data_IF_260499562997
#
_entry.id   IF_260499562997
#
_cell.length_a   1.000
_cell.length_b   1.000
_cell.length_c   1.000
_cell.angle_alpha   90.00
_cell.angle_beta   90.00
_cell.angle_gamma   90.00
#
_symmetry.space_group_name_H-M   'P 1'
#
loop_
_entity.id
_entity.type
_entity.pdbx_description
1 polymer ?
#
# COMPACT_ATOMS: atom_id res chain seq x y z
N UNK A 1 -13.20 6.18 -2.65
CA UNK A 1 -15.30 6.07 -2.05
C UNK A 1 -15.22 7.14 -1.20
N UNK A 2 -15.29 7.08 -0.36
CA UNK A 2 -15.54 8.13 1.09
C UNK A 2 -15.66 10.01 0.19
N UNK A 3 -14.75 10.23 -0.39
CA UNK A 3 -14.80 11.55 -0.78
C UNK A 3 -15.99 11.52 -2.06
N UNK A 4 -15.87 10.38 -3.04
CA UNK A 4 -17.10 10.91 -4.02
C UNK A 4 -18.69 10.41 -3.01
N UNK A 5 -18.90 9.78 -1.91
CA UNK A 5 -19.92 9.81 -0.97
C UNK A 5 -20.45 10.76 -0.33
N UNK A 6 -19.21 11.21 0.04
CA UNK A 6 -19.66 13.09 0.47
C UNK A 6 -19.53 14.25 -0.62
N UNK A 7 -19.05 14.17 -1.58
CA UNK A 7 -19.16 14.84 -3.28
C UNK A 7 -21.10 14.77 -3.69
N UNK A 8 -21.48 13.45 -3.40
CA UNK A 8 -22.59 13.02 -3.70
C UNK A 8 -24.02 13.43 -2.64
N UNK A 9 -23.36 14.09 -1.83
CA UNK A 9 -24.75 14.91 -0.36
C UNK A 9 -25.09 13.77 0.30
N UNK A 10 -24.00 12.82 0.27
CA UNK A 10 -24.35 11.97 1.78
C UNK A 10 -23.78 12.05 3.20
N UNK A 11 -24.32 12.18 4.26
CA UNK A 11 -24.01 12.43 4.95
C UNK A 11 -22.71 12.20 5.64
N UNK A 12 -21.75 12.44 6.10
CA UNK A 12 -20.45 12.12 6.93
C UNK A 12 -20.27 10.57 7.63
N UNK A 13 -21.72 10.48 8.57
CA UNK A 13 -21.43 9.06 9.18
C UNK A 13 -21.95 7.90 8.29
N UNK A 14 -22.71 8.41 7.63
CA UNK A 14 -23.96 7.44 6.28
C UNK A 14 -22.46 7.12 5.51
N UNK A 15 -21.89 8.08 4.90
CA UNK A 15 -20.70 7.62 4.20
C UNK A 15 -19.44 6.97 4.62
N UNK A 16 -19.12 6.85 5.89
CA UNK A 16 -17.95 6.33 6.41
C UNK A 16 -18.59 4.69 6.45
N UNK A 17 -19.92 4.57 7.09
CA UNK A 17 -20.53 3.24 6.84
C UNK A 17 -20.09 2.57 5.45
N UNK A 18 -20.93 3.41 4.34
CA UNK A 18 -21.22 2.69 3.23
C UNK A 18 -19.21 2.42 2.81
N UNK A 19 -18.74 3.30 2.82
CA UNK A 19 -17.56 3.11 2.89
C UNK A 19 -16.37 1.90 3.34
N UNK A 20 -16.73 1.59 4.35
CA UNK A 20 -16.43 0.84 4.89
C UNK A 20 -16.79 -0.87 4.31
N UNK A 21 -17.99 -0.86 4.13
CA UNK A 21 -18.92 -2.26 4.04
C UNK A 21 -18.48 -2.45 2.19
N UNK A 22 -18.47 -1.20 1.77
CA UNK A 22 -17.31 -1.53 0.04
C UNK A 22 -16.31 -1.64 -0.04
N UNK A 23 -15.56 -1.70 0.72
CA UNK A 23 -14.03 -1.61 1.40
C UNK A 23 -13.67 -3.25 0.68
N UNK A 24 -14.47 -4.11 1.51
CA UNK A 24 -14.68 -5.83 0.80
C UNK A 24 -13.70 -6.29 2.55
N UNK A 25 -12.86 -5.32 3.57
CA UNK A 25 -11.98 -6.08 4.16
C UNK A 25 -12.41 -5.23 5.47
N UNK A 26 -12.38 -7.10 6.30
CA UNK A 26 -13.29 -6.52 7.93
C UNK A 26 -12.46 -5.08 8.59
N UNK A 27 -11.16 -6.05 8.26
CA UNK A 27 -10.10 -4.56 9.27
C UNK A 27 -11.08 -3.17 9.06
N UNK A 28 -10.76 -2.57 7.58
CA UNK A 28 -10.99 -1.63 7.09
C UNK A 28 -12.39 -1.02 7.56
N UNK A 29 -13.80 -2.20 7.40
CA UNK A 29 -14.63 -1.66 8.18
C UNK A 29 -14.71 -1.44 9.76
N UNK A 30 -14.26 -2.39 10.47
CA UNK A 30 -14.18 -1.83 11.74
C UNK A 30 -13.56 -0.77 12.18
N UNK A 31 -11.95 -0.21 11.72
CA UNK A 31 -11.92 0.81 11.43
C UNK A 31 -12.72 2.13 11.16
N UNK A 32 -13.32 1.81 9.56
CA UNK A 32 -14.39 3.00 9.61
C UNK A 32 -15.48 3.38 10.72
N UNK A 33 -15.30 2.31 11.69
CA UNK A 33 -17.20 2.00 12.44
C UNK A 33 -16.53 2.51 13.42
N UNK A 34 -15.04 2.44 13.55
CA UNK A 34 -14.54 2.93 15.31
C UNK A 34 -14.63 4.51 14.44
N UNK A 35 -13.94 4.78 13.73
CA UNK A 35 -13.99 6.28 13.44
C UNK A 35 -15.45 6.91 13.24
N UNK A 36 -16.51 6.62 12.51
CA UNK A 36 -17.94 6.88 12.78
C UNK A 36 -18.74 6.74 13.98
N UNK A 37 -18.19 6.49 14.98
CA UNK A 37 -18.42 6.18 16.50
C UNK A 37 -17.56 7.33 16.89
N UNK A 38 -16.82 7.43 17.24
CA UNK A 38 -16.00 9.00 17.33
C UNK A 38 -16.77 10.59 17.03
N UNK A 39 -17.09 10.21 15.46
CA UNK A 39 -17.86 11.14 15.08
C UNK A 39 -18.99 11.77 15.41
N UNK A 40 -20.07 10.17 16.23
CA UNK A 40 -20.98 10.52 16.58
C UNK A 40 -20.87 10.79 17.65
N UNK A 41 -19.95 10.84 18.69
CA UNK A 41 -19.45 11.34 19.78
C UNK A 41 -18.99 13.01 19.83
N UNK A 42 -19.10 13.66 18.58
CA UNK A 42 -18.74 14.65 18.39
C UNK A 42 -17.22 15.51 18.05
N UNK A 43 -16.72 14.17 18.00
CA UNK A 43 -15.18 13.98 17.17
C UNK A 43 -15.37 14.76 15.97
N UNK A 44 -14.26 15.77 15.64
CA UNK A 44 -13.88 16.24 14.55
C UNK A 44 -13.67 14.92 13.63
N UNK A 45 -13.70 14.45 12.37
CA UNK A 45 -13.04 13.67 11.23
C UNK A 45 -11.64 13.70 11.70
N UNK A 46 -10.90 14.36 11.54
CA UNK A 46 -9.37 14.64 11.81
C UNK A 46 -8.68 13.93 13.11
N UNK A 47 -9.52 14.39 14.13
CA UNK A 47 -9.75 13.63 15.31
C UNK A 47 -9.97 12.21 15.65
N UNK A 48 -11.26 11.87 15.09
CA UNK A 48 -11.62 10.46 14.73
C UNK A 48 -10.55 9.66 14.09
N UNK A 49 -9.93 10.17 13.00
CA UNK A 49 -8.64 8.97 12.37
C UNK A 49 -7.11 9.50 12.61
N UNK A 50 -7.39 9.82 13.98
CA UNK A 50 -6.20 9.71 14.80
C UNK A 50 -5.66 8.41 15.41
N UNK A 51 -7.33 7.87 15.57
CA UNK A 51 -7.37 6.10 16.40
C UNK A 51 -7.08 5.25 15.60
N UNK A 52 -7.30 5.78 14.54
CA UNK A 52 -6.38 4.96 13.24
C UNK A 52 -5.33 5.54 12.39
N UNK A 53 -4.36 5.80 13.25
CA UNK A 53 -3.17 6.48 12.77
C UNK A 53 -2.12 5.51 11.76
N UNK A 54 -2.36 4.01 12.06
CA UNK A 54 -1.48 3.13 11.55
C UNK A 54 -1.96 2.74 10.50
N UNK A 55 -2.72 2.64 9.37
CA UNK A 55 -3.39 2.66 8.15
C UNK A 55 -3.34 4.15 7.52
N UNK A 56 -2.92 5.10 7.93
CA UNK A 56 -2.89 6.68 7.34
C UNK A 56 -1.00 7.06 7.24
N UNK A 57 -1.10 7.41 5.98
CA UNK A 57 0.19 8.08 6.26
C UNK A 57 0.14 9.94 6.82
N UNK A 58 1.10 9.91 7.91
CA UNK A 58 1.44 11.22 8.44
C UNK A 58 0.88 12.49 8.62
N UNK A 59 0.57 12.52 7.14
CA UNK A 59 0.67 13.74 6.59
C UNK A 59 -0.90 14.26 6.23
N UNK A 60 -1.65 13.00 6.38
CA UNK A 60 -3.19 13.06 6.21
C UNK A 60 -4.05 13.77 7.42
N UNK A 61 -3.44 13.39 8.29
CA UNK A 61 -4.28 14.36 9.92
C UNK A 61 -4.33 16.01 9.99
N UNK A 62 -3.39 16.08 9.42
CA UNK A 62 -3.02 17.68 9.14
C UNK A 62 -3.94 18.28 8.51
N UNK A 63 -3.65 17.53 7.29
CA UNK A 63 -4.03 18.15 6.28
C UNK A 63 -5.64 18.57 6.42
N UNK A 64 -6.69 17.37 6.80
CA UNK A 64 -8.01 17.29 6.92
C UNK A 64 -8.15 17.69 8.42
N UNK A 65 -7.25 18.14 9.22
CA UNK A 65 -7.90 18.81 10.38
C UNK A 65 -7.95 20.33 9.91
N UNK A 66 -6.98 21.07 8.83
CA UNK A 66 -7.24 22.37 8.06
C UNK A 66 -8.30 22.32 7.39
N UNK A 67 -8.48 21.45 6.69
CA UNK A 67 -9.38 21.42 5.72
C UNK A 67 -10.91 21.72 6.44
N UNK A 68 -11.19 21.19 7.38
CA UNK A 68 -12.44 20.99 8.15
C UNK A 68 -12.82 22.06 8.94
N UNK A 69 -11.72 22.77 9.54
CA UNK A 69 -11.95 24.27 9.84
C UNK A 69 -12.29 25.27 8.99
N UNK A 70 -11.78 25.05 7.42
CA UNK A 70 -11.92 26.08 6.70
C UNK A 70 -13.16 25.64 5.58
N UNK A 71 -13.95 24.25 5.79
CA UNK A 71 -14.73 23.79 4.78
C UNK A 71 -14.68 23.28 3.82
N UNK A 72 -13.18 22.85 3.83
CA UNK A 72 -12.46 22.31 2.26
C UNK A 72 -12.75 21.14 2.48
N UNK A 73 -12.99 20.41 3.22
CA UNK A 73 -12.94 18.69 3.27
C UNK A 73 -13.43 17.82 2.28
N UNK A 74 -14.29 18.39 1.33
CA UNK A 74 -14.64 17.02 0.07
C UNK A 74 -13.41 17.28 -1.06
N UNK A 75 -12.97 19.11 -1.42
CA UNK A 75 -11.75 18.67 -2.12
C UNK A 75 -10.11 18.27 -1.40
N UNK A 76 -9.93 18.70 -0.01
CA UNK A 76 -9.31 17.63 0.19
C UNK A 76 -8.66 16.33 0.25
N UNK A 77 -9.90 15.81 0.54
CA UNK A 77 -10.25 13.99 0.74
C UNK A 77 -10.24 14.10 -0.95
N UNK A 78 -10.58 14.27 -1.95
CA UNK A 78 -10.33 14.00 -3.52
C UNK A 78 -9.09 14.12 -3.65
N UNK A 79 -8.32 15.45 -3.38
CA UNK A 79 -6.62 15.49 -3.47
C UNK A 79 -6.36 14.37 -2.70
N UNK A 80 -6.51 13.84 -1.69
CA UNK A 80 -6.03 12.63 -0.37
C UNK A 80 -6.39 11.42 -1.62
N UNK A 81 -7.27 11.32 -2.02
CA UNK A 81 -7.77 10.06 -3.08
C UNK A 81 -6.63 9.79 -3.84
N UNK A 82 -6.69 10.53 -4.47
CA UNK A 82 -5.40 10.74 -5.73
C UNK A 82 -3.84 10.62 -5.46
N UNK A 83 -3.72 11.21 -4.58
CA UNK A 83 -2.12 10.59 -4.23
C UNK A 83 -2.38 9.52 -3.70
N UNK A 84 -2.96 8.76 -2.78
CA UNK A 84 -3.30 8.08 -2.25
C UNK A 84 -3.05 6.77 -3.21
N UNK A 85 -3.97 6.75 -4.24
CA UNK A 85 -3.77 6.06 -5.81
C UNK A 85 -2.21 5.82 -6.41
N UNK A 86 -1.55 7.51 -6.58
CA UNK A 86 -0.96 7.08 -7.11
C UNK A 86 0.54 6.33 -6.27
N UNK A 87 0.93 6.68 -5.02
CA UNK A 87 1.49 5.91 -4.47
C UNK A 87 0.91 4.15 -4.27
N UNK A 88 0.01 3.97 -4.52
CA UNK A 88 -0.34 2.75 -4.17
C UNK A 88 0.67 1.92 -5.67
N UNK A 89 0.50 3.11 -7.04
CA UNK A 89 0.79 2.35 -8.14
C UNK A 89 2.19 2.29 -8.42
N UNK A 90 2.71 3.61 -7.53
CA UNK A 90 4.55 3.35 -7.66
C UNK A 90 5.03 2.38 -6.94
N UNK A 91 4.21 1.74 -5.57
CA UNK A 91 4.83 0.85 -5.15
C UNK A 91 4.78 -0.40 -5.79
N UNK A 92 3.68 -0.32 -6.47
CA UNK A 92 3.51 -1.58 -7.58
C UNK A 92 4.54 -1.88 -8.67
N UNK A 93 4.88 -0.75 -9.32
CA UNK A 93 6.16 -0.55 -10.74
C UNK A 93 7.57 -0.85 -9.76
N UNK A 94 7.46 -0.59 -8.12
CA UNK A 94 8.36 -0.60 -8.05
C UNK A 94 9.47 -2.25 -7.45
N UNK A 95 8.04 -2.64 -6.94
CA UNK A 95 7.93 -4.34 -6.88
C UNK A 95 8.60 -4.92 -8.59
N UNK A 96 7.93 -4.42 -9.41
CA UNK A 96 7.89 -5.29 -10.82
C UNK A 96 9.43 -4.89 -11.44
N UNK A 97 10.31 -3.61 -10.51
CA UNK A 97 11.18 -3.76 -10.95
C UNK A 97 12.77 -4.37 -10.46
N UNK A 98 12.25 -5.10 -9.43
CA UNK A 98 13.26 -5.23 -8.77
C UNK A 98 12.79 -7.34 -9.20
N UNK A 99 12.08 -7.77 -9.68
CA UNK A 99 11.89 -8.90 -10.55
C UNK A 99 12.95 -9.15 -11.67
N UNK A 100 13.11 -7.98 -12.22
CA UNK A 100 14.80 -8.39 -13.11
C UNK A 100 15.47 -8.89 -12.61
N UNK A 101 16.23 -7.81 -11.85
CA UNK A 101 17.13 -8.85 -11.26
C UNK A 101 17.59 -9.74 -10.63
N UNK A 102 16.46 -10.07 -9.89
CA UNK A 102 16.54 -11.28 -9.44
C UNK A 102 16.51 -12.73 -10.16
N UNK A 103 15.36 -12.17 -11.70
CA UNK A 103 15.94 -13.34 -12.37
C UNK A 103 17.42 -13.44 -12.52
N UNK A 104 17.66 -12.41 -13.43
CA UNK A 104 19.28 -12.67 -13.77
C UNK A 104 20.36 -13.28 -12.69
N UNK A 105 20.36 -12.59 -11.27
CA UNK A 105 20.94 -13.05 -10.95
C UNK A 105 20.68 -14.45 -10.58
N UNK A 106 19.60 -14.45 -10.71
CA UNK A 106 19.26 -16.17 -10.19
C UNK A 106 19.71 -17.08 -11.12
N UNK A 107 19.60 -16.69 -12.54
CA UNK A 107 20.04 -17.55 -13.83
C UNK A 107 21.91 -17.45 -13.52
N UNK A 108 22.51 -16.39 -13.11
CA UNK A 108 24.18 -16.32 -12.20
C UNK A 108 24.64 -17.44 -11.82
N UNK A 109 24.18 -17.33 -10.99
CA UNK A 109 24.08 -18.37 -9.93
C UNK A 109 24.27 -20.02 -10.22
N UNK A 110 22.96 -20.20 -11.27
CA UNK A 110 22.44 -21.65 -11.68
C UNK A 110 23.64 -21.50 -12.76
N UNK A 111 23.89 -21.05 -13.24
CA UNK A 111 25.02 -21.40 -14.36
C UNK A 111 26.54 -21.53 -14.10
N UNK A 112 26.64 -20.84 -12.96
CA UNK A 112 27.88 -20.93 -11.89
C UNK A 112 28.17 -22.57 -11.57
N UNK A 113 26.68 -22.95 -10.56
CA UNK A 113 26.75 -23.90 -10.53
C UNK A 113 26.93 -25.01 -11.42
N UNK A 114 26.37 -24.85 -12.98
CA UNK A 114 26.41 -25.65 -13.80
C UNK A 114 27.55 -25.80 -14.09
N UNK A 115 28.12 -24.88 -14.51
CA UNK A 115 29.66 -25.13 -15.12
C UNK A 115 30.83 -25.64 -14.00
N UNK A 116 30.47 -25.51 -13.26
CA UNK A 116 31.35 -25.91 -11.94
C UNK A 116 31.45 -27.48 -12.00
N UNK A 117 30.47 -27.96 -12.13
CA UNK A 117 29.81 -29.42 -11.68
C UNK A 117 30.47 -29.92 -13.33
N UNK A 118 30.31 -29.44 -14.03
CA UNK A 118 30.72 -30.14 -15.54
C UNK A 118 32.51 -30.04 -15.39
N UNK A 119 33.03 -29.19 -14.72
CA UNK A 119 34.63 -28.96 -14.89
C UNK A 119 35.01 -29.99 -14.12
N UNK A 120 34.77 -30.24 -12.87
CA UNK A 120 34.84 -30.80 -12.53
C UNK A 120 35.49 -33.07 -12.49
N UNK A 121 34.50 -33.08 -13.61
CA UNK A 121 34.73 -34.58 -14.40
C UNK A 121 35.81 -34.78 -15.31
N UNK A 122 35.84 -33.11 -16.07
CA UNK A 122 36.90 -33.04 -16.67
C UNK A 122 38.31 -33.30 -16.44
N UNK A 123 38.51 -32.38 -15.12
CA UNK A 123 39.69 -32.35 -14.61
C UNK A 123 40.16 -33.58 -14.05
N UNK A 124 39.49 -34.48 -13.53
CA UNK A 124 39.46 -35.78 -13.15
C UNK A 124 39.65 -36.85 -14.22
N UNK A 125 39.49 -36.59 -15.57
CA UNK A 125 39.65 -37.20 -16.96
C UNK A 125 41.04 -37.21 -17.64
N UNK A 126 41.46 -35.65 -17.25
CA UNK A 126 42.88 -34.95 -17.59
C UNK A 126 43.96 -35.68 -16.59
N UNK A 127 43.73 -35.81 -15.46
CA UNK A 127 44.66 -35.90 -14.72
C UNK A 127 44.79 -37.93 -14.49
N UNK A 128 43.53 -38.78 -15.23
CA UNK A 128 44.14 -40.23 -15.60
C UNK A 128 44.59 -40.31 -16.82
N UNK A 129 44.74 -39.33 -17.68
CA UNK A 129 45.46 -39.44 -19.02
C UNK A 129 46.78 -39.20 -18.90
N UNK A 130 47.14 -38.53 -17.71
CA UNK A 130 48.50 -37.80 -17.79
C UNK A 130 49.52 -39.17 -16.78
N UNK A 131 49.64 -40.51 -16.64
CA UNK A 131 50.17 -41.16 -16.11
C UNK A 131 50.73 -42.17 -17.46
#
# INVERSE_FOLDING_TARGET
MLAVLLKSGIPLLKALKLAGEISGNKKIRESFSIVAEHISLGHSLSQALLTQKEYLPPLIVPILALSERSGTLIESLIQISVQLNEDSQQNMKRLEVLIEPILITCLGVFLLIFISALFLPLFKTFQNISF
#
